data_IF_340320500403
#
_entry.id   IF_340320500403
#
_cell.length_a   1.000
_cell.length_b   1.000
_cell.length_c   1.000
_cell.angle_alpha   90.00
_cell.angle_beta   90.00
_cell.angle_gamma   90.00
#
_symmetry.space_group_name_H-M   'P 1'
#
loop_
_entity.id
_entity.type
_entity.pdbx_description
1 polymer ?
#
# COMPACT_ATOMS: atom_id res chain seq x y z
N UNK A 1 -20.11 -10.31 18.96
CA UNK A 1 -20.21 -8.90 18.25
C UNK A 1 -18.46 -8.97 18.25
N UNK A 2 -17.58 -9.22 17.29
CA UNK A 2 -16.68 -9.31 17.01
C UNK A 2 -16.41 -7.52 17.45
N UNK A 3 -15.18 -7.14 18.11
CA UNK A 3 -14.46 -5.42 18.25
C UNK A 3 -14.17 -5.08 16.72
N UNK A 4 -14.58 -4.36 16.27
CA UNK A 4 -14.04 -3.80 14.90
C UNK A 4 -13.09 -3.08 15.22
N UNK A 5 -11.49 -3.95 15.00
CA UNK A 5 -10.47 -3.11 15.11
C UNK A 5 -10.38 -1.62 14.21
N UNK A 6 -10.39 -0.64 14.69
CA UNK A 6 -10.76 0.59 14.21
C UNK A 6 -9.19 0.88 13.34
N UNK A 7 -8.61 1.30 12.40
CA UNK A 7 -8.05 1.74 11.57
C UNK A 7 -6.53 2.18 12.13
N UNK A 8 -5.93 1.27 13.59
CA UNK A 8 -5.45 2.18 14.46
C UNK A 8 -3.77 1.97 14.16
N UNK A 9 -3.58 0.90 13.51
CA UNK A 9 -2.08 0.05 13.06
C UNK A 9 -1.09 0.60 12.69
N UNK A 10 -2.03 1.47 11.98
CA UNK A 10 -0.72 2.86 11.11
C UNK A 10 -0.09 4.37 12.07
N UNK A 11 -0.66 4.09 13.55
CA UNK A 11 -0.52 5.12 14.25
C UNK A 11 1.12 5.09 14.55
N UNK A 12 1.57 6.72 14.75
CA UNK A 12 3.22 6.64 15.39
C UNK A 12 2.92 6.45 16.61
N UNK A 13 3.62 5.17 17.32
CA UNK A 13 2.95 4.95 18.71
C UNK A 13 4.86 5.70 18.87
N UNK A 14 6.03 5.75 18.38
CA UNK A 14 7.29 5.99 18.67
C UNK A 14 7.74 6.93 17.87
N UNK A 15 6.88 8.66 18.07
CA UNK A 15 7.58 9.61 17.47
C UNK A 15 9.27 9.94 16.98
N UNK A 16 9.80 9.65 18.07
CA UNK A 16 11.32 9.91 18.25
C UNK A 16 12.03 8.72 17.32
N UNK A 17 11.60 7.64 17.63
CA UNK A 17 12.26 6.46 16.65
C UNK A 17 11.64 6.50 15.18
N UNK A 18 10.77 7.10 14.74
CA UNK A 18 10.13 7.62 13.22
C UNK A 18 10.90 8.44 12.99
N UNK A 19 10.99 9.53 13.84
CA UNK A 19 11.65 11.06 12.80
C UNK A 19 13.31 10.43 13.04
N UNK A 20 13.81 9.54 13.60
CA UNK A 20 15.74 9.11 13.65
C UNK A 20 15.35 8.29 12.30
N UNK A 21 14.65 7.65 11.78
CA UNK A 21 14.51 6.41 10.90
C UNK A 21 14.24 7.69 9.64
N UNK A 22 13.70 8.29 9.53
CA UNK A 22 13.30 9.31 8.60
C UNK A 22 14.49 10.22 8.40
N UNK A 23 15.29 10.78 9.23
CA UNK A 23 16.58 11.36 8.90
C UNK A 23 17.61 10.75 8.64
N UNK A 24 17.80 9.39 9.41
CA UNK A 24 18.65 8.07 8.88
C UNK A 24 18.42 8.06 7.03
N UNK A 25 17.49 8.06 6.29
CA UNK A 25 17.15 8.12 5.60
C UNK A 25 16.87 9.05 3.97
N UNK A 26 16.55 10.38 4.63
CA UNK A 26 17.07 11.58 4.08
C UNK A 26 18.96 11.11 4.10
N UNK A 27 19.50 11.65 5.39
CA UNK A 27 21.01 11.32 5.05
C UNK A 27 22.06 10.59 4.14
N UNK A 28 20.92 9.08 4.02
CA UNK A 28 21.48 8.00 2.95
C UNK A 28 21.30 8.96 1.47
N UNK A 29 20.03 9.54 1.72
CA UNK A 29 19.41 9.53 0.35
C UNK A 29 20.42 10.66 -0.28
N UNK A 30 20.53 11.57 0.44
CA UNK A 30 21.15 12.89 0.07
C UNK A 30 22.83 12.62 0.26
N UNK A 31 23.33 11.92 0.86
CA UNK A 31 25.08 11.40 0.45
C UNK A 31 25.45 10.51 -0.76
N UNK A 32 23.72 9.85 -1.40
CA UNK A 32 24.15 9.45 -2.70
C UNK A 32 24.01 10.12 -3.83
N UNK A 33 23.03 11.18 -3.82
CA UNK A 33 22.52 12.37 -4.83
C UNK A 33 23.57 13.25 -4.83
N UNK A 34 24.11 13.41 -3.84
CA UNK A 34 24.73 14.95 -3.51
C UNK A 34 24.07 16.27 -3.39
N UNK A 35 22.92 16.20 -2.72
CA UNK A 35 22.05 17.46 -2.62
C UNK A 35 21.30 17.43 -0.97
N UNK A 36 21.01 18.26 -1.03
CA UNK A 36 20.13 18.34 0.31
C UNK A 36 18.50 18.09 -0.01
N UNK A 37 18.49 17.95 0.82
CA UNK A 37 16.87 17.21 0.62
C UNK A 37 15.82 18.08 1.85
N UNK A 38 15.26 19.49 1.09
CA UNK A 38 14.57 19.85 2.09
C UNK A 38 13.17 19.70 2.08
N UNK A 39 12.91 19.02 1.05
CA UNK A 39 10.98 18.82 0.56
C UNK A 39 10.79 17.53 0.90
N UNK A 40 9.40 16.97 1.09
CA UNK A 40 9.05 15.94 1.19
C UNK A 40 7.46 16.07 0.95
N UNK A 41 6.92 15.05 0.18
CA UNK A 41 5.74 14.09 -0.03
C UNK A 41 5.36 13.68 0.94
N UNK A 42 4.30 13.01 1.51
CA UNK A 42 3.83 12.10 2.60
C UNK A 42 2.62 11.49 1.75
N UNK A 43 2.35 9.86 1.40
CA UNK A 43 1.23 9.19 1.78
C UNK A 43 0.66 8.44 3.05
N UNK A 44 -1.03 8.53 3.24
CA UNK A 44 -1.49 7.83 4.35
C UNK A 44 -2.46 6.91 4.04
N UNK A 45 -2.96 5.77 4.10
CA UNK A 45 -3.96 5.36 4.19
C UNK A 45 -4.89 6.13 3.92
N UNK A 46 -6.41 5.64 3.15
CA UNK A 46 -7.41 7.04 2.65
C UNK A 46 -7.99 6.52 4.45
N UNK A 47 -8.73 7.88 4.61
CA UNK A 47 -9.71 7.83 6.08
C UNK A 47 -8.83 7.96 7.00
N UNK A 48 -7.99 7.98 7.30
CA UNK A 48 -6.78 8.39 8.42
C UNK A 48 -6.99 9.73 8.90
N UNK A 49 -7.58 10.11 10.70
CA UNK A 49 -7.99 11.23 11.22
C UNK A 49 -6.83 11.77 11.41
N UNK A 50 -7.15 13.56 11.10
CA UNK A 50 -6.15 14.36 10.72
C UNK A 50 -5.31 14.70 11.79
N UNK A 51 -5.58 13.97 13.11
CA UNK A 51 -4.41 13.74 14.48
C UNK A 51 -3.49 13.50 13.62
N UNK A 52 -3.58 12.22 13.15
CA UNK A 52 -2.59 11.24 12.44
C UNK A 52 -1.83 11.87 11.59
N UNK A 53 -2.66 12.18 10.65
CA UNK A 53 -2.12 12.93 9.35
C UNK A 53 -0.88 14.12 9.96
N UNK A 54 -1.58 15.07 10.96
CA UNK A 54 -0.49 15.95 11.77
C UNK A 54 0.97 15.24 12.23
N UNK A 55 0.49 14.05 13.42
CA UNK A 55 1.78 13.09 13.84
C UNK A 55 2.90 12.79 12.49
N UNK A 56 2.08 12.29 11.18
CA UNK A 56 2.80 12.01 10.41
C UNK A 56 3.97 12.91 9.35
N UNK A 57 3.10 14.58 9.71
CA UNK A 57 3.70 15.67 9.26
C UNK A 57 4.83 15.84 10.20
N UNK A 58 4.67 16.49 11.93
CA UNK A 58 5.85 16.04 12.69
C UNK A 58 6.89 15.50 12.56
N UNK A 59 6.51 13.70 12.04
CA UNK A 59 8.12 13.06 12.06
C UNK A 59 8.77 13.44 10.44
N UNK A 60 8.04 13.84 9.77
CA UNK A 60 8.71 14.82 8.68
C UNK A 60 9.14 15.91 8.63
N UNK A 61 8.79 16.52 8.98
CA UNK A 61 9.10 18.24 9.54
C UNK A 61 10.76 17.97 10.87
N UNK A 62 10.12 16.99 11.73
CA UNK A 62 11.02 16.72 12.68
C UNK A 62 13.11 16.01 12.20
N UNK A 63 12.40 15.62 10.58
CA UNK A 63 13.54 15.31 10.21
C UNK A 63 14.55 16.06 9.67
N UNK A 64 14.21 17.27 9.53
CA UNK A 64 14.27 18.85 8.60
C UNK A 64 13.61 18.96 7.38
N UNK A 65 12.65 18.60 6.88
CA UNK A 65 12.23 18.57 5.47
C UNK A 65 10.39 19.34 5.81
N UNK A 66 10.19 20.41 4.69
CA UNK A 66 9.00 20.62 4.81
C UNK A 66 8.19 20.10 4.32
N UNK A 67 6.52 19.68 4.82
CA UNK A 67 5.68 18.42 3.76
C UNK A 67 4.80 19.68 3.34
N UNK A 68 5.21 19.63 1.67
CA UNK A 68 4.48 19.87 0.73
C UNK A 68 3.29 19.82 -0.03
N UNK A 69 2.94 18.12 0.79
CA UNK A 69 2.12 17.24 -0.46
C UNK A 69 1.82 16.23 0.76
N UNK A 70 0.31 16.00 0.81
CA UNK A 70 -0.20 15.13 1.61
C UNK A 70 -1.15 14.34 0.73
N UNK A 71 -1.16 12.83 0.87
CA UNK A 71 -2.24 12.13 -0.35
C UNK A 71 -2.56 11.15 0.45
N UNK A 72 -3.69 10.03 -0.44
CA UNK A 72 -4.09 8.62 0.45
C UNK A 72 -2.90 7.99 -0.90
N UNK A 73 -2.39 6.47 -0.48
CA UNK A 73 -1.81 5.72 -0.99
C UNK A 73 -1.96 5.66 -2.42
N UNK A 74 -3.32 5.17 -2.85
CA UNK A 74 -3.95 4.86 -4.10
C UNK A 74 -4.09 6.19 -4.92
N UNK A 75 -4.04 7.31 -4.50
CA UNK A 75 -4.17 8.60 -5.15
C UNK A 75 -2.84 9.09 -5.73
N UNK A 76 -1.88 8.98 -4.72
CA UNK A 76 -0.52 9.06 -5.11
C UNK A 76 0.32 7.88 -6.05
N UNK A 77 0.03 6.72 -5.91
CA UNK A 77 0.07 5.43 -7.30
C UNK A 77 -0.79 6.04 -8.78
N UNK A 78 -1.97 6.95 -8.48
CA UNK A 78 -2.37 7.24 -9.82
C UNK A 78 -1.93 8.61 -10.29
N UNK A 79 -0.61 9.02 -10.09
CA UNK A 79 0.00 9.95 -10.37
C UNK A 79 1.36 9.26 -11.24
N UNK A 80 1.45 8.39 -11.46
CA UNK A 80 1.88 7.48 -11.79
C UNK A 80 0.95 6.56 -13.15
N UNK A 81 0.33 6.01 -12.85
CA UNK A 81 -0.70 5.33 -13.74
C UNK A 81 -1.30 6.21 -14.66
N UNK A 82 -1.86 7.60 -14.56
CA UNK A 82 -2.35 8.15 -15.15
C UNK A 82 -3.98 7.64 -15.59
N UNK A 83 -4.37 6.99 -14.95
CA UNK A 83 -5.62 6.55 -14.79
C UNK A 83 -6.93 7.51 -14.83
N UNK A 84 -7.58 7.58 -15.62
CA UNK A 84 -8.79 8.45 -15.60
C UNK A 84 -10.39 7.45 -15.31
N UNK A 85 -10.66 6.75 -15.71
CA UNK A 85 -11.33 5.59 -15.03
C UNK A 85 -10.46 4.26 -14.60
N UNK A 86 -11.56 3.56 -13.28
CA UNK A 86 -11.02 2.30 -12.82
C UNK A 86 -10.98 2.55 -10.98
N UNK A 87 -10.64 1.32 -11.07
CA UNK A 87 -10.08 1.30 -9.30
C UNK A 87 -8.89 0.82 -9.17
N UNK A 88 -7.84 1.80 -8.17
CA UNK A 88 -6.61 1.51 -8.10
C UNK A 88 -7.04 1.00 -6.28
N UNK A 89 -5.77 -0.29 -6.33
CA UNK A 89 -5.92 -1.30 -5.22
C UNK A 89 -4.42 -1.17 -4.80
N UNK A 90 -3.95 -0.84 -3.62
CA UNK A 90 -2.84 -0.44 -2.87
C UNK A 90 -2.70 -1.95 -1.84
N UNK A 91 -1.98 -3.07 -2.39
CA UNK A 91 -2.21 -3.98 -1.32
C UNK A 91 -0.84 -3.83 -0.15
N UNK A 92 -0.65 -3.15 0.75
CA UNK A 92 0.31 -3.01 1.80
C UNK A 92 0.64 -4.20 2.54
N UNK A 93 1.59 -4.34 3.20
CA UNK A 93 1.64 -5.53 4.30
C UNK A 93 0.14 -5.20 5.24
N UNK A 94 -0.33 -4.08 5.90
CA UNK A 94 -1.21 -4.28 7.00
C UNK A 94 -2.54 -4.16 6.46
N UNK A 95 -2.60 -3.34 5.63
CA UNK A 95 -4.14 -3.05 5.22
C UNK A 95 -4.14 -3.01 3.07
N UNK A 96 -5.10 -3.04 2.80
CA UNK A 96 -5.51 -3.11 1.74
C UNK A 96 -6.37 -1.69 0.89
N UNK A 97 -6.20 -0.73 0.53
CA UNK A 97 -6.20 0.57 0.26
C UNK A 97 -6.52 0.80 -1.01
N UNK A 98 -8.28 1.28 -1.31
CA UNK A 98 -8.63 1.44 -2.87
C UNK A 98 -8.73 2.78 -2.89
N UNK A 99 -9.35 3.21 -4.21
CA UNK A 99 -9.51 4.69 -4.81
C UNK A 99 -10.11 4.43 -6.11
N UNK A 100 -11.48 4.52 -5.89
CA UNK A 100 -12.51 4.88 -7.55
C UNK A 100 -11.70 5.99 -8.32
N UNK A 101 -11.59 5.95 -9.67
CA UNK A 101 -11.44 6.99 -10.44
C UNK A 101 -12.44 6.86 -11.28
N UNK A 102 -13.13 7.91 -11.22
CA UNK A 102 -13.60 8.33 -12.37
C UNK A 102 -13.79 10.08 -13.16
N UNK A 103 -13.53 9.75 -14.34
CA UNK A 103 -12.77 11.08 -15.34
C UNK A 103 -11.73 11.55 -14.89
N UNK A 104 -10.49 11.23 -14.29
CA UNK A 104 -9.73 11.34 -13.79
C UNK A 104 -9.86 11.61 -11.72
N UNK A 105 -10.90 11.98 -12.22
CA UNK A 105 -11.04 12.44 -10.33
C UNK A 105 -11.39 11.23 -9.18
N UNK A 106 -10.90 11.52 -8.06
CA UNK A 106 -10.98 10.30 -7.04
C UNK A 106 -12.39 10.65 -6.27
N UNK A 107 -13.58 9.66 -6.95
CA UNK A 107 -15.18 10.10 -6.28
C UNK A 107 -15.26 8.79 -5.40
N UNK A 108 -14.55 7.72 -5.06
CA UNK A 108 -14.33 6.79 -3.64
C UNK A 108 -13.05 6.58 -3.03
N UNK A 109 -12.86 6.38 -1.37
CA UNK A 109 -11.84 5.55 -1.26
C UNK A 109 -12.38 4.91 0.04
N UNK A 110 -11.29 3.84 -0.12
CA UNK A 110 -11.32 2.52 1.65
C UNK A 110 -10.10 2.64 1.53
N UNK A 111 -10.33 2.01 3.00
CA UNK A 111 -8.95 1.36 3.52
C UNK A 111 -9.49 0.09 4.45
N UNK A 112 -8.72 -1.04 4.49
CA UNK A 112 -9.32 -2.67 4.78
C UNK A 112 -7.99 -3.00 5.42
N UNK A 113 -7.61 -3.46 7.02
CA UNK A 113 -7.36 -3.93 7.72
C UNK A 113 -7.10 -5.56 7.19
N UNK A 114 -6.83 -5.87 5.54
CA UNK A 114 -6.37 -6.89 4.93
C UNK A 114 -5.08 -6.74 4.43
N UNK A 115 -3.93 -7.53 4.58
CA UNK A 115 -2.70 -7.26 3.60
C UNK A 115 -1.82 -8.37 3.68
N UNK A 116 -0.72 -8.42 3.36
CA UNK A 116 0.58 -9.22 3.29
C UNK A 116 0.89 -9.67 4.45
N UNK A 117 0.92 -9.07 5.62
CA UNK A 117 0.84 -9.54 7.00
C UNK A 117 0.11 -10.77 6.71
N UNK A 118 -1.52 -11.32 6.68
CA UNK A 118 -2.16 -12.10 6.77
C UNK A 118 -1.41 -13.31 5.61
N UNK A 119 -0.81 -12.99 4.63
CA UNK A 119 -0.20 -14.19 3.84
C UNK A 119 0.66 -14.78 4.69
N UNK A 120 1.70 -13.53 5.56
CA UNK A 120 2.99 -14.24 6.30
C UNK A 120 2.47 -15.16 7.29
N UNK A 121 1.10 -14.76 8.32
CA UNK A 121 0.82 -16.03 8.99
C UNK A 121 0.36 -17.09 8.46
N UNK A 122 -0.30 -17.15 7.50
CA UNK A 122 -0.72 -18.15 6.94
C UNK A 122 0.47 -19.48 6.59
N UNK A 123 1.41 -18.59 6.20
CA UNK A 123 2.28 -19.45 5.53
C UNK A 123 3.61 -20.07 7.24
N UNK A 124 3.52 -18.90 8.20
CA UNK A 124 4.18 -19.43 9.12
C UNK A 124 3.59 -20.04 10.16
N UNK A 125 1.92 -19.93 10.27
CA UNK A 125 1.49 -21.41 10.82
C UNK A 125 1.58 -22.58 9.95
N UNK A 126 0.76 -22.60 8.69
CA UNK A 126 1.41 -24.03 7.73
C UNK A 126 2.61 -24.55 8.12
N UNK A 127 4.11 -23.85 8.48
CA UNK A 127 5.08 -24.57 8.33
C UNK A 127 5.73 -24.62 10.05
N UNK A 128 4.56 -23.76 10.97
CA UNK A 128 5.19 -24.12 12.57
C UNK A 128 6.51 -23.20 13.07
N UNK A 129 6.82 -22.32 11.89
CA UNK A 129 7.76 -21.32 12.04
C UNK A 129 7.40 -19.80 12.41
N UNK A 130 8.23 -19.36 13.16
CA UNK A 130 8.17 -17.71 13.35
C UNK A 130 7.80 -16.49 12.13
N UNK A 131 7.14 -16.07 12.37
CA UNK A 131 6.20 -14.33 11.36
C UNK A 131 7.91 -14.18 10.31
N UNK A 132 8.61 -13.91 10.89
CA UNK A 132 9.85 -13.43 9.93
C UNK A 132 10.21 -14.49 8.85
N UNK A 133 10.56 -15.82 9.64
CA UNK A 133 10.61 -17.01 8.27
C UNK A 133 9.36 -17.19 7.48
N UNK A 134 8.31 -16.87 7.91
CA UNK A 134 6.62 -16.97 7.20
C UNK A 134 7.32 -15.79 6.13
N UNK A 135 7.52 -15.24 6.68
CA UNK A 135 7.46 -13.48 5.80
C UNK A 135 8.72 -13.68 4.48
N UNK A 136 9.85 -14.01 4.84
CA UNK A 136 10.69 -14.70 4.02
C UNK A 136 10.34 -15.65 2.93
N UNK A 137 9.91 -16.91 3.58
CA UNK A 137 9.46 -17.93 2.97
C UNK A 137 8.14 -17.23 1.56
N UNK A 138 7.58 -16.38 2.06
CA UNK A 138 6.58 -16.02 0.90
C UNK A 138 7.22 -15.30 -0.26
N UNK A 139 8.06 -14.38 -0.11
CA UNK A 139 8.85 -13.70 -0.51
C UNK A 139 10.38 -14.59 -1.76
N UNK A 140 10.50 -15.60 -1.35
CA UNK A 140 11.46 -16.41 -2.08
C UNK A 140 10.82 -17.34 -2.58
N UNK A 141 11.19 -17.14 -4.18
CA UNK A 141 10.63 -17.46 -5.56
C UNK A 141 11.01 -19.51 -5.46
N UNK A 142 11.57 -19.98 -4.48
CA UNK A 142 11.91 -21.25 -4.79
C UNK A 142 10.86 -22.01 -3.95
N UNK A 143 10.29 -21.19 -3.27
CA UNK A 143 9.06 -21.79 -2.11
C UNK A 143 7.28 -21.37 -3.11
N UNK A 144 7.68 -20.98 -4.05
CA UNK A 144 6.42 -20.43 -4.94
C UNK A 144 5.12 -21.16 -5.00
N UNK A 145 5.85 -22.60 -5.51
CA UNK A 145 4.67 -23.70 -5.82
C UNK A 145 4.25 -24.49 -4.70
N UNK A 146 4.68 -24.09 -3.41
CA UNK A 146 3.94 -24.25 -1.88
C UNK A 146 3.07 -23.47 -1.46
N UNK A 147 4.08 -22.23 -1.22
CA UNK A 147 3.63 -20.96 -0.72
C UNK A 147 2.03 -20.61 -1.41
N UNK A 148 1.87 -20.76 -2.47
CA UNK A 148 0.83 -19.90 -3.48
C UNK A 148 -0.59 -20.51 -3.03
N UNK A 149 -0.40 -21.96 -3.42
CA UNK A 149 -2.19 -22.03 -2.94
C UNK A 149 -2.05 -22.18 -1.34
N UNK A 150 -1.48 -21.75 -0.32
CA UNK A 150 -1.79 -21.94 0.93
C UNK A 150 -2.05 -20.60 1.15
N UNK A 151 -1.57 -18.92 0.65
CA UNK A 151 -2.36 -17.68 0.73
C UNK A 151 -3.42 -17.57 -0.17
N UNK A 152 -3.43 -18.52 -1.62
CA UNK A 152 -5.01 -18.12 -2.51
C UNK A 152 -6.04 -17.39 -1.61
N UNK A 153 -6.13 -18.42 -0.23
CA UNK A 153 -7.52 -17.80 0.13
C UNK A 153 -7.98 -16.67 0.74
N UNK A 154 -6.43 -16.24 1.42
CA UNK A 154 -6.41 -14.76 1.32
C UNK A 154 -6.35 -13.72 0.44
N UNK A 155 -6.21 -13.89 -0.69
CA UNK A 155 -5.84 -13.32 -1.75
C UNK A 155 -7.37 -13.27 -2.40
N UNK A 156 -8.08 -14.45 -2.33
CA UNK A 156 -9.59 -14.45 -2.30
C UNK A 156 -10.35 -13.49 -1.43
N UNK A 157 -10.32 -13.39 -0.27
CA UNK A 157 -10.92 -12.61 0.79
C UNK A 157 -10.38 -11.14 0.16
N UNK A 158 -9.59 -11.20 -0.18
CA UNK A 158 -8.89 -9.12 -0.61
C UNK A 158 -9.91 -9.36 -1.99
N UNK A 159 -9.84 -9.66 -2.79
CA UNK A 159 -10.91 -9.72 -4.01
C UNK A 159 -11.83 -9.57 -3.83
N UNK A 160 -12.49 -10.46 -3.20
CA UNK A 160 -14.17 -10.36 -2.20
C UNK A 160 -13.93 -8.81 -1.59
N UNK A 161 -13.40 -8.20 -0.55
CA UNK A 161 -13.44 -7.12 -0.22
C UNK A 161 -13.24 -5.88 -1.55
N UNK A 162 -12.15 -5.80 -2.39
CA UNK A 162 -12.49 -5.22 -3.63
C UNK A 162 -13.91 -5.18 -3.94
N UNK A 163 -14.71 -6.53 -4.55
CA UNK A 163 -15.26 -6.50 -5.17
C UNK A 163 -16.81 -5.88 -4.24
N UNK A 164 -16.95 -5.71 -2.76
CA UNK A 164 -17.52 -5.29 -2.29
C UNK A 164 -17.72 -3.77 -1.99
N UNK A 165 -16.59 -3.11 -2.21
CA UNK A 165 -15.98 -1.97 -2.61
C UNK A 165 -16.42 -1.12 -3.68
N UNK A 166 -16.18 -1.55 -5.13
CA UNK A 166 -16.76 -1.63 -5.89
C UNK A 166 -18.21 -1.54 -6.81
N UNK A 167 -18.56 -2.05 -6.10
CA UNK A 167 -20.62 -2.55 -5.75
C UNK A 167 -21.49 -1.33 -6.34
N UNK A 168 -21.97 -0.96 -7.42
CA UNK A 168 -22.74 -0.04 -7.85
C UNK A 168 -22.32 0.74 -8.46
N UNK A 169 -20.64 0.81 -8.59
CA UNK A 169 -19.76 1.93 -9.59
C UNK A 169 -19.52 0.69 -10.92
N UNK A 170 -19.24 2.03 -11.86
CA UNK A 170 -19.54 0.95 -13.34
C UNK A 170 -17.73 1.32 -13.46
N UNK A 171 -16.72 -0.05 -12.43
CA UNK A 171 -15.21 -0.38 -12.96
C UNK A 171 -15.17 -1.49 -14.04
N UNK A 172 -15.05 -0.93 -15.14
CA UNK A 172 -13.80 -2.14 -16.00
C UNK A 172 -12.74 -2.60 -15.86
N UNK A 173 -11.71 -2.09 -14.95
CA UNK A 173 -10.27 -2.21 -14.72
C UNK A 173 -9.91 -2.12 -13.23
N UNK A 174 -9.05 -3.25 -12.79
CA UNK A 174 -8.80 -3.02 -11.47
C UNK A 174 -7.23 -2.33 -11.45
N UNK A 175 -6.56 -1.73 -11.26
CA UNK A 175 -4.75 -1.70 -11.29
C UNK A 175 -4.54 -1.57 -9.87
N UNK A 176 -3.28 -3.12 -10.06
CA UNK A 176 -2.80 -3.56 -8.43
C UNK A 176 -1.64 -2.73 -8.24
N UNK A 177 -1.55 -2.39 -7.39
CA UNK A 177 -0.01 -1.52 -6.68
C UNK A 177 0.40 -2.34 -5.72
N UNK A 178 1.53 -1.41 -4.61
CA UNK A 178 1.92 -2.01 -3.36
C UNK A 178 2.42 -3.08 -3.38
N UNK A 179 3.26 -3.99 -2.04
CA UNK A 179 4.36 -4.79 -1.90
C UNK A 179 3.99 -6.36 -1.90
N UNK A 180 2.74 -6.04 -1.45
CA UNK A 180 2.05 -7.49 -1.67
C UNK A 180 1.62 -8.31 -3.16
N UNK A 181 0.94 -6.86 -4.11
CA UNK A 181 1.12 -7.51 -5.30
C UNK A 181 2.59 -8.02 -6.26
N UNK A 182 3.57 -7.57 -5.37
CA UNK A 182 4.50 -8.76 -5.88
C UNK A 182 4.50 -9.77 -6.08
N UNK A 183 3.23 -10.13 -5.16
CA UNK A 183 3.07 -12.45 -5.59
C UNK A 183 2.77 -12.53 -7.20
N UNK A 184 3.56 -13.49 -8.04
CA UNK A 184 3.35 -13.86 -8.97
C UNK A 184 1.67 -14.13 -8.66
N UNK A 185 0.80 -13.66 -10.00
CA UNK A 185 -0.23 -14.36 -10.43
C UNK A 185 -1.20 -14.03 -9.46
N UNK A 186 -0.89 -12.73 -8.65
CA UNK A 186 -1.77 -12.92 -7.73
C UNK A 186 -3.35 -11.75 -8.54
N UNK A 187 -2.83 -11.07 -9.42
CA UNK A 187 -4.21 -10.33 -10.23
C UNK A 187 -4.79 -11.41 -11.55
N UNK A 188 -4.34 -12.70 -11.04
CA UNK A 188 -5.66 -13.62 -11.87
C UNK A 188 -6.02 -14.20 -10.78
N UNK A 189 -5.89 -14.33 -9.77
CA UNK A 189 -7.18 -14.59 -8.76
C UNK A 189 -7.82 -13.49 -8.11
N UNK A 190 -7.61 -12.12 -8.80
CA UNK A 190 -8.40 -10.90 -8.41
C UNK A 190 -9.55 -11.13 -9.51
N UNK A 191 -9.03 -10.97 -11.06
CA UNK A 191 -9.39 -10.84 -12.21
C UNK A 191 -10.46 -12.41 -11.93
N UNK A 192 -10.31 -13.21 -11.68
CA UNK A 192 -10.93 -14.28 -11.57
C UNK A 192 -12.40 -14.81 -10.40
N UNK A 193 -12.27 -14.00 -9.60
CA UNK A 193 -12.69 -13.86 -8.25
C UNK A 193 -13.85 -12.16 -8.25
N UNK A 194 -13.24 -11.23 -8.73
CA UNK A 194 -14.27 -10.29 -9.41
C UNK A 194 -14.83 -10.38 -11.06
N UNK A 195 -14.23 -11.02 -11.51
CA UNK A 195 -14.96 -10.99 -13.05
C UNK A 195 -14.24 -9.54 -13.78
N UNK A 196 -13.37 -8.43 -13.38
CA UNK A 196 -12.89 -7.62 -13.98
C UNK A 196 -11.46 -7.47 -14.35
N UNK A 197 -11.26 -7.04 -15.42
CA UNK A 197 -9.77 -7.21 -15.71
C UNK A 197 -8.89 -6.09 -14.75
N UNK A 198 -7.74 -7.09 -14.50
CA UNK A 198 -6.89 -6.69 -13.42
C UNK A 198 -5.82 -6.79 -14.07
N UNK A 199 -4.74 -5.53 -14.11
CA UNK A 199 -3.43 -5.19 -14.49
C UNK A 199 -2.78 -4.82 -13.29
N UNK A 200 -1.69 -5.40 -13.65
CA UNK A 200 -0.36 -5.20 -12.27
C UNK A 200 0.94 -4.63 -13.09
N UNK A 201 1.42 -3.47 -12.76
CA UNK A 201 2.78 -3.16 -13.20
C UNK A 201 3.98 -3.90 -13.02
N UNK A 202 4.58 -3.73 -13.96
CA UNK A 202 6.27 -4.46 -13.73
C UNK A 202 6.58 -4.29 -12.67
N UNK A 203 6.82 -3.49 -11.89
CA UNK A 203 6.93 -3.40 -10.44
C UNK A 203 6.14 -2.29 -9.34
N UNK A 204 5.01 -3.20 -9.04
CA UNK A 204 4.19 -2.62 -8.52
C UNK A 204 4.28 -2.25 -6.83
N UNK A 205 5.38 -2.76 -6.27
CA UNK A 205 6.14 -2.04 -5.13
C UNK A 205 6.42 -0.64 -4.96
N UNK A 206 7.14 -0.24 -6.48
CA UNK A 206 7.62 1.08 -6.57
C UNK A 206 6.72 1.89 -7.06
N UNK A 207 5.10 1.75 -7.49
CA UNK A 207 4.55 3.12 -7.80
C UNK A 207 4.01 3.81 -7.03
N UNK A 208 3.60 3.32 -5.92
CA UNK A 208 3.17 4.40 -4.71
C UNK A 208 4.18 5.52 -4.44
N UNK A 209 5.45 4.62 -4.28
CA UNK A 209 6.47 5.76 -3.87
C UNK A 209 6.65 6.43 -4.39
N UNK A 210 7.02 6.12 -6.03
CA UNK A 210 7.05 7.49 -7.09
C UNK A 210 6.23 8.22 -7.34
N UNK A 211 4.93 7.75 -7.24
CA UNK A 211 3.50 8.52 -7.47
C UNK A 211 3.83 10.05 -6.29
N UNK A 212 4.34 9.47 -4.92
CA UNK A 212 4.53 10.24 -3.73
C UNK A 212 5.71 11.03 -4.06
N UNK A 213 6.89 11.04 -4.70
CA UNK A 213 8.05 11.56 -4.96
C UNK A 213 7.57 12.82 -6.44
N UNK A 214 6.50 12.12 -7.10
CA UNK A 214 6.26 13.06 -8.35
C UNK A 214 5.32 14.32 -7.63
N UNK A 215 4.63 14.05 -6.62
CA UNK A 215 4.00 15.33 -6.03
C UNK A 215 4.43 15.98 -5.07
N UNK A 216 6.06 15.49 -4.89
CA UNK A 216 6.94 16.61 -4.03
C UNK A 216 7.21 17.42 -4.94
N UNK A 217 7.25 17.24 -6.41
CA UNK A 217 7.79 18.13 -7.29
C UNK A 217 6.95 18.81 -8.24
N UNK A 218 5.41 18.51 -8.14
CA UNK A 218 4.54 19.61 -8.37
C UNK A 218 4.03 21.01 -7.95
N UNK A 219 4.61 20.93 -6.30
CA UNK A 219 4.75 21.84 -5.17
C UNK A 219 5.71 23.08 -5.34
#
# INVERSE_FOLDING_TARGET
>A
SFPTRRSSDLLVVDYIGATNIVRKLKANIERKLGVELTKAAIAIPPGTDERDVKTHNYVVEGAGMEVVAVLDEPTAANAVLGIENGVVVDVGGGTTGLSIIKDGEVVYTADEATGGTQLSLVVAGAYGIPFEEGEKRKKDPKYYNEVFPMVTPVVQKIASIIKSHIKGFNVDKIYLVGGTCCLKNIEQIIKKETGIDTIKPANPFLVTPVGIAINCCKS
#
